data_IF_831515040083
#
_entry.id   IF_831515040083
#
_cell.length_a   1.000
_cell.length_b   1.000
_cell.length_c   1.000
_cell.angle_alpha   90.00
_cell.angle_beta   90.00
_cell.angle_gamma   90.00
#
_symmetry.space_group_name_H-M   'P 1'
#
loop_
_entity.id
_entity.type
_entity.pdbx_description
1 polymer ?
#
# COMPACT_ATOMS: atom_id res chain seq x y z
N UNK A 1 11.77 6.50 -13.07
CA UNK A 1 12.38 6.08 -11.98
C UNK A 1 11.17 6.40 -10.41
N UNK A 2 10.47 4.99 -9.85
CA UNK A 2 9.24 5.27 -9.18
C UNK A 2 10.30 6.94 -8.01
N UNK A 3 8.76 7.33 -7.89
CA UNK A 3 9.50 8.70 -6.91
C UNK A 3 9.49 7.54 -5.60
N UNK A 4 10.42 8.46 -4.94
CA UNK A 4 11.47 8.02 -3.13
C UNK A 4 9.69 8.05 -2.66
N UNK A 5 8.23 8.82 -2.64
CA UNK A 5 7.07 9.42 -1.96
C UNK A 5 6.58 8.21 -1.65
N UNK A 6 6.56 6.64 -1.53
CA UNK A 6 5.57 5.55 -1.34
C UNK A 6 6.03 4.54 -0.57
N UNK A 7 7.28 4.63 -0.38
CA UNK A 7 8.10 3.53 1.46
C UNK A 7 7.40 3.04 2.47
N UNK A 8 6.25 3.70 2.12
CA UNK A 8 5.50 3.33 3.45
C UNK A 8 3.79 2.14 2.87
N UNK A 9 3.86 2.38 1.99
CA UNK A 9 2.39 1.39 1.06
C UNK A 9 2.94 0.16 1.67
N UNK A 10 4.15 -0.86 1.76
CA UNK A 10 4.40 -1.90 2.49
C UNK A 10 3.97 -1.93 3.55
N UNK A 11 4.70 -1.05 4.43
CA UNK A 11 4.70 -0.71 5.72
C UNK A 11 3.36 -0.80 6.64
N UNK A 12 2.21 -0.18 5.29
CA UNK A 12 0.98 0.06 5.89
C UNK A 12 -0.34 -0.76 5.71
N UNK A 13 1.11 -1.76 5.13
CA UNK A 13 -0.18 -2.80 4.40
C UNK A 13 -0.62 -4.03 5.71
N UNK A 14 0.57 -4.24 6.45
CA UNK A 14 0.78 -4.92 7.29
C UNK A 14 0.74 -4.54 9.11
N UNK A 15 0.97 -3.35 8.90
CA UNK A 15 0.97 -2.06 10.37
C UNK A 15 0.55 -1.42 10.07
N UNK A 16 0.57 -0.52 11.80
CA UNK A 16 -0.29 0.95 11.55
C UNK A 16 0.88 1.39 12.53
N UNK A 17 1.30 1.74 12.17
CA UNK A 17 2.54 3.30 12.37
C UNK A 17 1.74 4.09 13.44
N UNK A 18 1.80 5.07 14.60
CA UNK A 18 1.39 6.36 14.60
C UNK A 18 1.29 7.53 14.06
N UNK A 19 0.49 8.46 13.80
CA UNK A 19 0.57 9.81 12.91
C UNK A 19 2.36 10.35 12.80
N UNK A 20 2.93 10.46 13.57
CA UNK A 20 4.30 10.82 14.34
C UNK A 20 5.21 10.42 13.10
N UNK A 21 4.81 9.00 13.05
CA UNK A 21 5.97 8.31 12.05
C UNK A 21 5.77 9.12 10.81
N UNK A 22 4.83 9.37 10.15
CA UNK A 22 4.67 9.87 9.03
C UNK A 22 5.09 10.73 9.14
N UNK A 23 5.18 12.05 9.73
CA UNK A 23 5.60 13.33 9.55
C UNK A 23 6.94 13.56 9.65
N UNK A 24 7.48 12.81 10.68
CA UNK A 24 9.27 12.49 10.50
C UNK A 24 9.51 12.03 9.12
N UNK A 25 8.93 11.47 8.37
CA UNK A 25 9.43 10.89 6.53
C UNK A 25 9.33 11.83 6.01
N UNK A 26 8.53 13.01 6.19
CA UNK A 26 8.50 14.25 5.36
C UNK A 26 7.88 13.79 4.19
N UNK A 27 7.00 12.91 3.77
CA UNK A 27 6.05 12.56 2.96
C UNK A 27 5.42 13.54 2.05
N UNK A 28 5.24 13.58 0.36
CA UNK A 28 4.53 14.31 -0.28
C UNK A 28 3.65 14.33 0.09
N UNK A 29 2.77 15.53 -0.48
CA UNK A 29 1.45 16.04 -0.84
C UNK A 29 0.80 14.70 -1.19
N UNK A 30 -0.49 14.19 -1.13
CA UNK A 30 -1.39 12.65 -1.67
C UNK A 30 -0.43 12.00 -1.68
N UNK A 31 0.58 11.94 -0.53
CA UNK A 31 1.13 10.30 -0.31
C UNK A 31 -0.05 9.62 -0.20
N UNK A 32 -0.85 9.73 0.65
CA UNK A 32 -2.20 9.03 0.92
C UNK A 32 -3.09 8.07 0.33
N UNK A 33 -3.23 9.27 -0.97
CA UNK A 33 -4.24 8.79 -1.54
C UNK A 33 -3.70 7.81 -2.80
N UNK A 34 -2.33 7.76 -2.80
CA UNK A 34 -1.42 6.78 -3.99
C UNK A 34 -1.48 5.45 -3.05
N UNK A 35 -1.33 5.74 -2.22
CA UNK A 35 -1.43 4.32 -1.59
C UNK A 35 -1.96 2.87 -1.76
N UNK A 36 -3.02 2.70 -2.80
CA UNK A 36 -3.73 2.05 -2.82
C UNK A 36 -3.35 1.29 -4.24
N UNK A 37 -2.63 2.12 -5.06
CA UNK A 37 -2.07 1.50 -6.49
C UNK A 37 -0.16 0.88 -6.44
N UNK A 38 0.45 1.21 -5.18
CA UNK A 38 1.46 1.00 -4.87
C UNK A 38 1.26 -0.41 -3.23
N UNK A 39 0.35 -0.55 -2.90
CA UNK A 39 -0.16 -1.71 -2.19
C UNK A 39 -0.46 -2.67 -3.22
N UNK A 40 -1.16 -2.66 -4.49
CA UNK A 40 -1.33 -3.47 -5.42
C UNK A 40 -0.36 -4.32 -5.51
N UNK A 41 0.42 -4.15 -6.12
CA UNK A 41 2.12 -4.91 -6.39
C UNK A 41 1.98 -5.98 -5.42
N UNK A 42 2.67 -5.52 -3.70
CA UNK A 42 3.07 -6.47 -2.92
C UNK A 42 1.86 -7.42 -2.68
N UNK A 43 0.61 -7.37 -2.74
CA UNK A 43 -0.76 -7.75 -2.36
C UNK A 43 -0.83 -9.20 -3.42
N UNK A 44 -0.59 -8.50 -4.85
CA UNK A 44 -0.39 -9.44 -6.14
C UNK A 44 1.44 -10.36 -5.64
N UNK A 45 2.15 -10.03 -4.84
CA UNK A 45 2.90 -10.98 -4.48
C UNK A 45 2.75 -11.74 -3.97
N UNK A 46 2.15 -11.44 -2.87
CA UNK A 46 1.44 -12.18 -1.72
C UNK A 46 0.30 -13.02 -2.14
N UNK A 47 -0.54 -12.76 -2.59
CA UNK A 47 -1.34 -13.75 -3.54
C UNK A 47 -0.87 -14.73 -4.54
N UNK A 48 0.22 -14.40 -5.12
CA UNK A 48 1.11 -15.55 -5.46
C UNK A 48 1.91 -16.69 -4.94
N UNK A 49 2.70 -16.01 -3.86
CA UNK A 49 3.53 -17.03 -2.90
C UNK A 49 2.76 -18.00 -1.79
N UNK A 50 0.97 -17.35 -1.55
CA UNK A 50 0.83 -17.87 0.08
C UNK A 50 -0.74 -17.65 -0.23
N UNK A 51 -1.09 -17.95 -1.72
CA UNK A 51 -2.36 -17.99 -2.17
C UNK A 51 -3.45 -17.55 -1.67
N UNK A 52 -4.93 -18.16 -2.41
CA UNK A 52 -6.01 -17.63 -1.75
C UNK A 52 -6.41 -16.49 -0.67
N UNK A 53 -5.97 -16.72 0.54
CA UNK A 53 -6.03 -15.93 1.29
C UNK A 53 -5.88 -14.27 1.32
N UNK A 54 -5.11 -14.07 0.21
CA UNK A 54 -4.67 -12.79 -0.22
C UNK A 54 -5.84 -11.96 -1.55
N UNK A 55 -6.99 -13.29 -1.60
CA UNK A 55 -7.22 -12.57 -3.12
C UNK A 55 -8.59 -11.68 -2.47
N UNK A 56 -9.11 -11.36 -1.17
CA UNK A 56 -9.91 -10.51 -0.63
C UNK A 56 -9.54 -8.99 -0.66
N UNK A 57 -7.55 -8.68 0.00
CA UNK A 57 -7.00 -8.02 -0.29
C UNK A 57 -7.14 -7.51 -1.87
N UNK A 58 -6.85 -8.33 -2.45
CA UNK A 58 -6.19 -7.68 -3.59
C UNK A 58 -7.70 -6.85 -4.57
N UNK A 59 -8.94 -7.34 -3.98
CA UNK A 59 -10.09 -7.07 -4.86
C UNK A 59 -10.63 -5.82 -3.95
N UNK A 60 -10.45 -5.30 -2.97
CA UNK A 60 -10.40 -4.58 -1.92
C UNK A 60 -9.28 -3.36 -2.45
N UNK A 61 -8.32 -3.79 -3.06
CA UNK A 61 -7.70 -2.65 -3.41
C UNK A 61 -8.06 -2.10 -4.80
N UNK A 62 -8.08 -2.97 -5.36
CA UNK A 62 -8.96 -3.06 -6.71
C UNK A 62 -10.33 -1.59 -6.91
N UNK A 63 -11.05 -2.08 -5.76
CA UNK A 63 -12.34 -1.33 -5.50
C UNK A 63 -11.68 0.25 -5.21
N UNK A 64 -10.91 0.04 -4.44
CA UNK A 64 -10.43 1.94 -3.86
C UNK A 64 -9.87 2.62 -5.45
N UNK A 65 -9.35 1.99 -5.80
CA UNK A 65 -9.12 2.17 -7.83
C UNK A 65 -9.93 2.75 -8.64
N UNK A 66 -11.09 2.21 -8.25
CA UNK A 66 -11.87 2.08 -9.15
C UNK A 66 -12.27 1.22 -10.09
N UNK A 67 -11.60 -0.09 -9.61
CA UNK A 67 -11.75 -0.85 -10.79
C UNK A 67 -12.99 -1.93 -10.57
#
# INVERSE_FOLDING_TARGET
MMPIADRVAMLTLFDHPPPDFFEALGLEAGWRERQPIYRLWPLLVHLRLFGSGYAGSVSGALRSLGV
#
